data_IF_980401761305
#
_entry.id   IF_980401761305
#
_cell.length_a   1.000
_cell.length_b   1.000
_cell.length_c   1.000
_cell.angle_alpha   90.00
_cell.angle_beta   90.00
_cell.angle_gamma   90.00
#
_symmetry.space_group_name_H-M   'P 1'
#
loop_
_entity.id
_entity.type
_entity.pdbx_description
1 polymer ?
#
# COMPACT_ATOMS: atom_id res chain seq x y z
N UNK A 1 6.32 -1.59 18.67
CA UNK A 1 6.31 -0.27 18.47
C UNK A 1 7.34 -0.23 17.05
N UNK A 2 8.77 -1.23 17.32
CA UNK A 2 9.07 -0.13 15.91
C UNK A 2 8.54 -0.86 14.85
N UNK A 3 7.74 -2.20 14.83
CA UNK A 3 6.51 -2.36 13.13
C UNK A 3 5.85 -1.62 13.01
N UNK A 4 5.24 -0.82 14.27
CA UNK A 4 4.36 0.51 13.38
C UNK A 4 5.13 1.68 13.40
N UNK A 5 6.53 2.25 13.74
CA UNK A 5 7.11 2.91 13.29
C UNK A 5 7.57 2.49 11.74
N UNK A 6 7.97 1.56 11.68
CA UNK A 6 8.26 0.81 10.08
C UNK A 6 7.24 1.32 9.02
N UNK A 7 5.94 0.68 9.45
CA UNK A 7 5.04 1.18 9.02
C UNK A 7 5.00 2.42 8.49
N UNK A 8 4.47 3.35 9.24
CA UNK A 8 4.57 4.81 9.38
C UNK A 8 5.15 5.50 8.48
N UNK A 9 6.67 5.15 8.30
CA UNK A 9 7.61 5.52 7.61
C UNK A 9 7.27 5.43 6.30
N UNK A 10 7.11 4.31 5.82
CA UNK A 10 6.60 3.76 4.63
C UNK A 10 5.47 4.34 4.12
N UNK A 11 4.31 4.59 4.70
CA UNK A 11 3.35 5.48 4.68
C UNK A 11 3.28 6.77 4.21
N UNK A 12 4.20 7.83 4.76
CA UNK A 12 5.05 9.25 4.44
C UNK A 12 6.13 8.86 3.34
N UNK A 13 6.92 7.91 3.74
CA UNK A 13 7.98 8.31 2.54
C UNK A 13 8.67 7.24 1.92
N UNK A 14 8.20 7.09 0.72
CA UNK A 14 8.54 6.10 -0.60
C UNK A 14 9.83 5.23 -0.42
N UNK A 15 11.01 5.91 0.50
CA UNK A 15 12.15 5.65 0.36
C UNK A 15 12.83 6.03 1.99
N UNK A 16 12.72 4.67 2.44
CA UNK A 16 13.32 5.20 4.06
C UNK A 16 14.94 5.22 3.38
N UNK A 17 15.51 6.48 4.31
CA UNK A 17 16.92 6.57 3.95
C UNK A 17 17.74 5.03 4.79
N UNK A 18 19.17 4.93 4.23
CA UNK A 18 19.82 3.04 4.20
C UNK A 18 19.93 3.34 5.90
N UNK A 19 20.52 4.60 6.69
CA UNK A 19 20.50 4.92 8.25
C UNK A 19 19.35 4.68 8.75
N UNK A 20 17.99 4.61 8.69
CA UNK A 20 16.70 4.22 8.73
C UNK A 20 16.73 2.71 8.98
N UNK A 21 16.62 2.12 7.92
CA UNK A 21 16.79 0.91 7.16
C UNK A 21 17.81 0.19 8.60
N UNK A 22 18.86 0.72 8.34
CA UNK A 22 19.96 -0.22 9.53
C UNK A 22 19.79 -0.01 10.94
N UNK A 23 18.85 0.88 11.01
CA UNK A 23 18.52 0.96 12.71
C UNK A 23 17.41 -0.30 13.24
N UNK A 24 16.85 -0.55 12.35
CA UNK A 24 15.26 -1.69 12.68
C UNK A 24 16.18 -3.03 12.42
N UNK A 25 17.15 -3.41 11.38
CA UNK A 25 17.93 -4.82 11.24
C UNK A 25 18.17 -5.36 12.76
N UNK A 26 18.78 -4.59 13.46
CA UNK A 26 18.79 -5.27 14.90
C UNK A 26 17.83 -5.43 15.90
N UNK A 27 17.03 -4.50 15.28
CA UNK A 27 15.82 -4.91 16.76
C UNK A 27 14.22 -5.91 15.97
N UNK A 28 14.11 -5.53 14.45
CA UNK A 28 13.02 -6.63 14.13
C UNK A 28 13.47 -7.67 12.98
N UNK A 29 13.14 -8.67 12.98
CA UNK A 29 13.29 -9.73 12.26
C UNK A 29 13.28 -9.52 10.61
N UNK A 30 13.84 -9.64 9.78
CA UNK A 30 13.56 -9.58 8.50
C UNK A 30 12.13 -9.48 7.38
N UNK A 31 11.54 -10.58 8.11
CA UNK A 31 10.02 -11.04 7.79
C UNK A 31 8.97 -9.94 8.45
N UNK A 32 9.49 -9.56 9.31
CA UNK A 32 8.21 -8.90 10.39
C UNK A 32 9.04 -7.01 9.87
N UNK A 33 9.73 -6.89 9.19
CA UNK A 33 10.25 -5.78 8.64
C UNK A 33 9.67 -5.48 7.22
N UNK A 34 9.58 -6.51 6.54
CA UNK A 34 9.02 -6.77 5.15
C UNK A 34 7.08 -6.63 5.33
N UNK A 35 6.78 -7.27 6.40
CA UNK A 35 5.66 -7.03 6.51
C UNK A 35 5.13 -5.75 7.06
N UNK A 36 6.19 -4.87 7.96
CA UNK A 36 5.58 -3.77 8.01
C UNK A 36 5.64 -2.47 7.17
N UNK A 37 6.42 -2.85 6.09
CA UNK A 37 7.04 -1.85 4.53
C UNK A 37 5.46 -2.40 3.84
N UNK A 38 4.84 -3.50 3.30
CA UNK A 38 3.68 -3.91 3.13
C UNK A 38 2.73 -3.04 3.88
N UNK A 39 2.49 -3.49 4.87
CA UNK A 39 1.47 -2.33 5.53
C UNK A 39 1.58 -1.13 5.33
N UNK A 40 2.33 -0.33 5.73
CA UNK A 40 2.80 0.84 5.18
C UNK A 40 2.33 1.71 3.58
N UNK A 41 2.75 0.85 2.48
CA UNK A 41 2.18 0.90 1.55
C UNK A 41 0.73 0.68 1.32
N UNK A 42 0.29 -0.61 1.62
CA UNK A 42 -1.05 -0.47 1.71
C UNK A 42 -1.75 0.75 2.42
N UNK A 43 -1.92 0.99 3.68
CA UNK A 43 -2.09 2.39 4.19
C UNK A 43 -2.01 3.46 3.11
N UNK A 44 -1.10 3.73 2.38
CA UNK A 44 -0.87 5.25 1.40
C UNK A 44 -1.68 4.23 0.43
N UNK A 45 -1.99 3.66 -0.22
CA UNK A 45 -3.15 3.43 -1.19
C UNK A 45 -4.36 3.50 -0.58
N UNK A 46 -4.85 3.27 0.10
CA UNK A 46 -6.13 2.81 1.20
C UNK A 46 -6.37 5.02 1.10
N UNK A 47 -4.98 5.72 2.18
CA UNK A 47 -5.74 7.46 2.34
C UNK A 47 -5.05 8.29 1.17
N UNK A 48 -4.72 7.73 -0.27
CA UNK A 48 -4.99 8.32 -1.85
C UNK A 48 -6.56 8.06 -2.36
N UNK A 49 -6.75 6.49 -2.17
CA UNK A 49 -8.01 6.72 -2.26
C UNK A 49 -9.47 7.02 -1.55
N UNK A 50 -9.15 7.14 -0.21
CA UNK A 50 -10.19 8.10 0.34
C UNK A 50 -9.69 9.30 0.79
N UNK A 51 -8.50 10.17 0.16
CA UNK A 51 -8.66 11.20 0.99
C UNK A 51 -8.32 11.46 2.37
N UNK A 52 -8.36 10.24 3.06
CA UNK A 52 -8.01 10.44 4.21
C UNK A 52 -9.53 10.19 4.73
N UNK A 53 -10.59 10.29 4.17
CA UNK A 53 -11.94 10.50 4.76
C UNK A 53 -12.76 9.16 5.12
N UNK A 54 -14.00 8.91 5.39
CA UNK A 54 -14.41 8.22 5.78
C UNK A 54 -15.64 7.68 4.71
N UNK A 55 -15.83 6.54 4.21
CA UNK A 55 -16.79 6.43 3.49
C UNK A 55 -16.22 5.79 1.53
N UNK A 56 -15.03 6.84 1.39
CA UNK A 56 -14.95 6.48 0.16
C UNK A 56 -14.47 4.56 -0.08
N UNK A 57 -13.61 4.17 0.94
CA UNK A 57 -13.35 2.78 0.93
C UNK A 57 -14.52 1.49 0.83
N UNK A 58 -15.42 2.41 1.57
CA UNK A 58 -16.07 1.25 1.20
C UNK A 58 -16.91 0.55 -0.09
N UNK A 59 -16.58 1.50 -1.87
CA UNK A 59 -16.13 1.75 -2.70
C UNK A 59 -15.41 0.67 -3.31
N UNK A 60 -14.04 0.35 -2.85
CA UNK A 60 -12.67 -0.07 -2.94
C UNK A 60 -12.69 -1.32 -2.37
N UNK A 61 -12.26 -2.58 -3.32
CA UNK A 61 -11.70 -3.87 -3.10
C UNK A 61 -10.46 -4.02 -3.41
N UNK A 62 -9.46 -4.59 -2.55
CA UNK A 62 -7.96 -4.74 -2.94
C UNK A 62 -7.98 -6.27 -2.58
N UNK A 63 -7.89 -7.14 -3.82
CA UNK A 63 -7.54 -8.86 -3.59
C UNK A 63 -6.47 -9.51 -4.14
N UNK A 64 -5.92 -10.17 -3.62
CA UNK A 64 -4.55 -11.27 -3.97
C UNK A 64 -4.89 -12.05 -4.65
N UNK A 65 -4.20 -12.43 -5.99
CA UNK A 65 -5.02 -13.85 -6.51
C UNK A 65 -4.00 -13.77 -7.65
N UNK A 66 -3.92 -15.25 -7.86
CA UNK A 66 -2.93 -15.06 -9.66
C UNK A 66 -1.50 -14.37 -9.98
N UNK A 67 -1.05 -14.12 -8.90
CA UNK A 67 -0.11 -13.33 -9.03
C UNK A 67 -0.25 -12.15 -9.30
N UNK A 68 -1.42 -11.66 -8.99
CA UNK A 68 -1.83 -10.27 -9.34
C UNK A 68 -2.57 -9.47 -7.61
N UNK A 69 -2.40 -8.17 -7.88
CA UNK A 69 -3.20 -7.49 -6.75
C UNK A 69 -4.33 -6.63 -7.57
N UNK A 70 -5.57 -7.30 -7.28
CA UNK A 70 -6.71 -6.30 -8.14
C UNK A 70 -7.46 -5.50 -7.12
N UNK A 71 -7.18 -4.05 -7.76
CA UNK A 71 -8.00 -2.79 -6.68
C UNK A 71 -9.11 -2.94 -7.80
N UNK A 72 -10.40 -3.01 -7.02
CA UNK A 72 -11.60 -2.76 -8.19
C UNK A 72 -11.78 -1.28 -7.27
N UNK A 73 -12.35 -0.54 -8.04
CA UNK A 73 -12.69 0.22 -7.79
C UNK A 73 -14.50 0.71 -8.31
N UNK A 74 -15.41 1.05 -7.46
CA UNK A 74 -16.93 1.17 -7.85
C UNK A 74 -17.64 2.54 -7.40
N UNK A 75 -18.51 2.85 -7.75
CA UNK A 75 -19.14 4.33 -7.62
C UNK A 75 -18.62 5.37 -7.59
N UNK A 76 -18.53 6.52 -6.05
CA UNK A 76 -17.90 7.36 -6.08
C UNK A 76 -15.88 7.26 -5.94
N UNK A 77 -15.70 6.10 -5.60
CA UNK A 77 -14.43 5.95 -5.57
C UNK A 77 -13.48 5.33 -7.17
N UNK A 78 -14.35 5.63 -8.20
CA UNK A 78 -13.52 5.60 -9.06
C UNK A 78 -13.08 7.25 -9.56
N UNK A 79 -13.69 7.75 -8.91
CA UNK A 79 -12.96 9.17 -9.40
C UNK A 79 -11.58 9.67 -9.14
N UNK A 80 -11.24 8.49 -8.07
CA UNK A 80 -9.66 8.49 -7.80
C UNK A 80 -9.02 7.56 -8.81
N UNK A 81 -9.55 7.09 -9.82
CA UNK A 81 -9.02 6.13 -10.86
C UNK A 81 -7.88 7.08 -11.67
N UNK A 82 -6.44 6.92 -11.21
CA UNK A 82 -5.34 7.30 -12.44
C UNK A 82 -4.00 7.10 -11.96
N UNK A 83 -3.02 7.68 -13.10
CA UNK A 83 -1.63 7.27 -12.93
C UNK A 83 -0.84 7.31 -11.74
N UNK A 84 -1.39 8.27 -10.57
CA UNK A 84 -1.09 7.96 -8.87
C UNK A 84 -1.51 6.89 -7.82
N UNK A 85 -2.79 6.76 -8.10
CA UNK A 85 -3.44 4.84 -7.54
C UNK A 85 -2.90 4.00 -7.78
N UNK A 86 -2.35 3.82 -9.45
CA UNK A 86 -1.95 2.83 -10.34
C UNK A 86 -0.24 2.75 -9.82
N UNK A 87 -0.18 3.37 -9.47
CA UNK A 87 1.48 3.83 -9.50
C UNK A 87 1.83 3.20 -8.13
N UNK A 88 0.77 3.54 -6.87
CA UNK A 88 0.73 3.53 -5.86
C UNK A 88 0.63 1.68 -5.68
N UNK A 89 -0.50 1.37 -5.91
CA UNK A 89 -1.14 -0.12 -6.48
C UNK A 89 0.01 -0.85 -6.58
N UNK A 90 0.92 -0.55 -7.82
CA UNK A 90 2.29 -1.56 -8.52
C UNK A 90 3.21 -1.20 -7.21
N UNK A 91 3.49 -0.13 -6.34
CA UNK A 91 4.53 -0.10 -5.67
C UNK A 91 4.49 -0.89 -4.33
N UNK A 92 2.89 -1.24 -3.96
CA UNK A 92 2.31 -2.09 -3.28
C UNK A 92 2.97 -3.78 -3.86
N UNK A 93 2.22 -4.00 -4.63
CA UNK A 93 1.96 -5.55 -5.23
C UNK A 93 3.91 -5.47 -5.56
N UNK A 94 4.75 -4.58 -5.87
CA UNK A 94 5.91 -5.27 -5.86
C UNK A 94 6.54 -6.08 -4.72
N UNK A 95 6.03 -5.46 -3.56
CA UNK A 95 6.10 -5.77 -2.58
C UNK A 95 5.84 -7.23 -2.00
N UNK A 96 4.34 -7.79 -2.57
CA UNK A 96 4.28 -9.18 -2.94
C UNK A 96 4.16 -10.31 -3.76
N UNK A 97 5.51 -9.64 -4.61
CA UNK A 97 5.74 -10.46 -5.72
C UNK A 97 4.86 -10.69 -6.73
N UNK A 98 3.73 -9.59 -6.77
CA UNK A 98 2.94 -9.77 -7.86
C UNK A 98 2.65 -8.73 -8.49
N UNK A 99 1.30 -8.40 -9.79
CA UNK A 99 1.42 -7.27 -10.71
C UNK A 99 0.06 -6.70 -10.10
N UNK A 100 0.03 -5.39 -9.69
CA UNK A 100 -1.06 -4.62 -9.88
C UNK A 100 -1.56 -4.41 -10.70
N UNK A 101 -3.21 -4.46 -10.85
CA UNK A 101 -4.16 -4.70 -11.60
C UNK A 101 -5.57 -3.62 -10.88
N UNK A 102 -5.67 -2.39 -11.93
CA UNK A 102 -6.66 -1.45 -11.46
C UNK A 102 -8.12 -1.77 -12.35
N UNK A 103 -9.03 -1.45 -11.62
CA UNK A 103 -10.51 -2.26 -12.46
C UNK A 103 -11.35 -1.25 -11.88
N UNK A 104 -12.07 -0.85 -12.94
CA UNK A 104 -13.42 0.21 -12.48
C UNK A 104 -14.92 -0.31 -12.78
N UNK A 105 -15.41 -1.04 -12.07
CA UNK A 105 -16.60 -1.55 -12.04
C UNK A 105 -17.44 -0.37 -11.99
N UNK A 106 -19.12 -1.22 -12.95
CA UNK A 106 -20.24 -0.23 -12.70
C UNK A 106 -20.70 -0.04 -11.32
#
# INVERSE_FOLDING_TARGET
RVFLGLALLNRYKATAPDTTATLFRGILPETRAAEAVILGRAMRLGAMLSGSATGVLEHATLEPGDGRLTLTLRGPAREFAGEVVERRLQSLASRLDATGVMICAE
#
